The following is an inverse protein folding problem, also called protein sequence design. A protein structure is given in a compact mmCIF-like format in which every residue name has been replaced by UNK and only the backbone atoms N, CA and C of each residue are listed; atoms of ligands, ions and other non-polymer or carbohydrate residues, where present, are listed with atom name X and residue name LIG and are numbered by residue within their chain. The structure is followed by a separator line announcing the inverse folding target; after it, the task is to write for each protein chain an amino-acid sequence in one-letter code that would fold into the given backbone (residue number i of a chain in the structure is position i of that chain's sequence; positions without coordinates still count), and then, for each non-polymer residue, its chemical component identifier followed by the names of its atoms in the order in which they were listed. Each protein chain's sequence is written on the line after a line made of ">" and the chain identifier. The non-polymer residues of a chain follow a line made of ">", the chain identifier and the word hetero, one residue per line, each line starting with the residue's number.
data_IF_762590885481
#
_entry.id   IF_762590885481
#
_cell.length_a   1.000
_cell.length_b   1.000
_cell.length_c   1.000
_cell.angle_alpha   90.00
_cell.angle_beta   90.00
_cell.angle_gamma   90.00
#
_symmetry.space_group_name_H-M   'P 1'
#
loop_
_entity.id
_entity.type
_entity.pdbx_description
1 polymer ?
#
# COMPACT_ATOMS: atom_id res chain seq x y z
N UNK A 1 -7.87 -14.28 -16.97
CA UNK A 1 -8.90 -13.28 -16.33
C UNK A 1 -7.57 -12.23 -16.21
N UNK A 2 -6.30 -11.70 -16.04
CA UNK A 2 -5.65 -10.68 -16.23
C UNK A 2 -5.72 -9.98 -17.48
N UNK A 3 -5.39 -10.96 -18.63
CA UNK A 3 -5.50 -10.51 -20.27
C UNK A 3 -6.70 -9.67 -20.36
N UNK A 4 -7.73 -9.98 -20.09
CA UNK A 4 -9.21 -9.56 -20.53
C UNK A 4 -9.04 -8.34 -19.72
N UNK A 5 -8.96 -8.38 -18.56
CA UNK A 5 -8.98 -6.56 -17.29
C UNK A 5 -7.67 -5.92 -18.54
N UNK A 6 -6.81 -6.28 -18.75
CA UNK A 6 -6.08 -5.62 -19.20
C UNK A 6 -6.76 -4.90 -20.49
N UNK A 7 -6.91 -6.03 -21.54
CA UNK A 7 -7.64 -5.26 -22.51
C UNK A 7 -8.92 -4.60 -22.29
N UNK A 8 -9.46 -4.25 -21.56
CA UNK A 8 -10.65 -4.06 -21.33
C UNK A 8 -10.34 -2.66 -21.05
N UNK A 9 -9.17 -2.36 -19.79
CA UNK A 9 -8.97 -0.97 -19.64
C UNK A 9 -8.08 -0.40 -20.96
N UNK A 10 -7.27 -1.35 -21.74
CA UNK A 10 -6.69 -0.64 -23.05
C UNK A 10 -7.60 -0.28 -24.03
N UNK A 11 -8.50 -0.61 -24.38
CA UNK A 11 -10.51 -0.24 -24.80
C UNK A 11 -11.00 0.55 -24.63
N UNK A 12 -10.75 0.68 -23.24
CA UNK A 12 -11.54 1.70 -22.70
C UNK A 12 -10.83 3.57 -22.66
N UNK A 13 -9.44 3.18 -22.49
CA UNK A 13 -8.37 4.54 -22.93
C UNK A 13 -8.14 4.87 -24.30
N UNK A 14 -8.12 3.96 -25.36
CA UNK A 14 -8.15 4.29 -26.38
C UNK A 14 -9.44 4.34 -27.43
N UNK A 15 -10.56 4.41 -26.91
CA UNK A 15 -11.96 4.48 -27.92
C UNK A 15 -12.06 6.25 -27.47
N UNK A 16 -11.70 6.39 -25.96
CA UNK A 16 -12.46 7.41 -25.43
C UNK A 16 -13.77 8.29 -25.52
N UNK A 17 -15.12 7.64 -25.43
CA UNK A 17 -15.66 7.45 -25.66
C UNK A 17 -16.86 8.80 -25.27
N UNK A 18 -16.02 9.02 -23.38
CA UNK A 18 -16.55 9.68 -22.55
C UNK A 18 -16.03 11.32 -23.43
N UNK A 19 -14.85 11.58 -23.59
CA UNK A 19 -14.31 12.54 -23.91
C UNK A 19 -14.92 13.43 -25.06
N UNK A 20 -15.46 12.04 -26.34
CA UNK A 20 -16.06 12.78 -27.53
C UNK A 20 -17.37 12.94 -27.25
N UNK A 21 -18.29 12.60 -26.03
CA UNK A 21 -19.37 12.91 -25.87
C UNK A 21 -19.66 14.21 -25.29
N UNK A 22 -18.29 13.99 -24.16
CA UNK A 22 -18.48 15.69 -23.32
C UNK A 22 -17.88 16.86 -24.25
N UNK A 23 -17.12 16.71 -25.30
CA UNK A 23 -16.92 17.44 -26.38
C UNK A 23 -18.15 17.84 -27.62
N UNK A 24 -19.22 16.84 -27.39
CA UNK A 24 -20.67 17.10 -28.44
C UNK A 24 -21.12 18.25 -27.77
N UNK A 25 -21.42 17.77 -26.33
CA UNK A 25 -22.54 18.43 -25.62
C UNK A 25 -22.12 19.97 -25.11
N UNK A 26 -20.27 19.96 -24.97
CA UNK A 26 -19.60 21.07 -25.03
C UNK A 26 -20.15 22.07 -25.69
N UNK A 27 -20.09 21.32 -27.44
CA UNK A 27 -20.64 22.57 -28.66
C UNK A 27 -21.72 22.84 -28.07
N UNK A 28 -23.27 21.72 -28.09
CA UNK A 28 -24.00 22.29 -28.25
C UNK A 28 -24.59 23.26 -26.63
N UNK A 29 -23.70 22.96 -25.67
CA UNK A 29 -23.74 24.19 -25.09
C UNK A 29 -23.54 25.84 -25.06
N UNK A 30 -21.93 25.38 -26.06
CA UNK A 30 -21.58 26.65 -27.08
C UNK A 30 -22.86 27.57 -27.89
N UNK A 31 -23.49 26.46 -28.44
CA UNK A 31 -24.92 27.32 -29.50
C UNK A 31 -25.67 27.45 -28.75
N UNK A 32 -26.05 27.04 -27.22
CA UNK A 32 -27.19 27.47 -26.50
C UNK A 32 -26.72 28.75 -25.88
N UNK A 33 -25.72 29.11 -25.48
CA UNK A 33 -24.90 30.13 -25.13
C UNK A 33 -25.18 31.32 -26.09
N UNK A 34 -24.72 31.21 -27.17
CA UNK A 34 -24.68 32.20 -28.29
C UNK A 34 -26.04 32.46 -28.57
N UNK A 35 -27.24 31.76 -28.40
CA UNK A 35 -28.91 31.70 -28.90
C UNK A 35 -29.35 32.79 -27.55
N UNK A 36 -28.86 32.52 -26.35
CA UNK A 36 -29.49 33.38 -24.99
C UNK A 36 -28.57 34.88 -25.06
N UNK A 37 -27.56 34.56 -25.65
CA UNK A 37 -26.87 36.07 -26.04
C UNK A 37 -27.52 37.04 -27.14
N UNK A 38 -28.42 36.19 -28.21
CA UNK A 38 -29.16 36.85 -28.99
C UNK A 38 -30.73 37.43 -28.26
N UNK A 39 -31.03 36.25 -27.48
CA UNK A 39 -32.26 36.85 -26.58
C UNK A 39 -32.22 37.45 -25.86
N UNK A 40 -30.78 38.22 -25.58
CA UNK A 40 -30.81 38.77 -24.48
C UNK A 40 -30.78 39.94 -25.16
N UNK A 41 -30.06 39.96 -26.53
CA UNK A 41 -30.31 41.54 -27.46
C UNK A 41 -31.46 41.94 -28.07
N UNK A 42 -32.58 40.44 -28.01
CA UNK A 42 -34.20 41.01 -28.03
C UNK A 42 -34.88 41.61 -27.31
N UNK A 43 -34.42 41.22 -26.21
CA UNK A 43 -35.26 41.07 -24.85
C UNK A 43 -34.38 43.04 -24.44
N UNK A 44 -33.59 43.41 -24.80
CA UNK A 44 -33.39 45.23 -25.06
C UNK A 44 -33.87 45.91 -25.77
N UNK A 45 -33.87 45.54 -26.79
CA UNK A 45 -35.08 46.06 -28.02
C UNK A 45 -36.46 46.21 -27.26
N UNK A 46 -36.87 45.34 -27.17
CA UNK A 46 -38.37 44.76 -26.63
C UNK A 46 -38.49 45.77 -25.21
N UNK A 47 -37.62 46.33 -24.77
CA UNK A 47 -37.71 46.77 -23.23
C UNK A 47 -38.18 48.42 -23.50
N UNK A 48 -37.64 48.50 -24.91
CA UNK A 48 -37.21 49.92 -25.35
C UNK A 48 -38.87 50.25 -26.10
N UNK A 49 -39.27 49.64 -26.91
CA UNK A 49 -40.35 49.21 -27.27
C UNK A 49 -41.48 49.72 -26.77
N UNK A 50 -41.11 48.76 -25.42
CA UNK A 50 -42.21 48.79 -24.37
C UNK A 50 -42.26 50.44 -23.94
N UNK A 51 -40.98 50.77 -23.19
CA UNK A 51 -41.11 52.32 -22.91
C UNK A 51 -41.30 53.38 -23.90
N UNK A 52 -41.38 53.08 -24.93
CA UNK A 52 -42.05 54.12 -26.11
C UNK A 52 -43.39 54.15 -26.09
N UNK A 53 -44.03 53.01 -26.19
CA UNK A 53 -45.67 52.62 -26.35
C UNK A 53 -46.00 52.86 -24.82
N UNK A 54 -45.19 52.91 -24.10
CA UNK A 54 -46.18 53.36 -22.45
C UNK A 54 -45.80 54.66 -22.54
N UNK A 55 -44.96 55.32 -23.17
CA UNK A 55 -44.63 57.17 -23.52
C UNK A 55 -46.21 57.45 -24.15
N UNK A 56 -45.95 56.71 -25.16
CA UNK A 56 -47.49 57.62 -26.08
C UNK A 56 -48.56 56.90 -25.61
N UNK A 57 -48.74 55.43 -24.61
CA UNK A 57 -50.04 55.46 -23.50
C UNK A 57 -50.54 56.74 -22.56
N UNK A 58 -49.34 56.58 -22.03
CA UNK A 58 -49.65 58.37 -20.98
C UNK A 58 -49.87 58.92 -21.28
N UNK A 59 -49.24 59.65 -22.30
CA UNK A 59 -49.40 60.95 -23.64
C UNK A 59 -51.23 61.01 -23.88
N UNK A 60 -51.47 59.67 -24.52
CA UNK A 60 -52.70 59.61 -24.82
C UNK A 60 -53.59 59.67 -23.83
N UNK A 61 -53.71 58.84 -22.56
CA UNK A 61 -54.46 58.89 -21.53
C UNK A 61 -54.88 60.43 -20.87
N UNK A 62 -53.57 61.14 -21.03
CA UNK A 62 -53.79 62.43 -20.11
C UNK A 62 -54.55 63.50 -21.28
N UNK A 63 -53.99 63.49 -22.86
CA UNK A 63 -55.09 64.08 -23.69
C UNK A 63 -56.57 63.62 -23.49
N UNK A 64 -57.25 62.29 -23.29
CA UNK A 64 -58.54 61.87 -23.24
C UNK A 64 -58.97 62.35 -21.83
N UNK A 65 -58.37 61.75 -21.01
CA UNK A 65 -59.01 62.79 -19.76
C UNK A 65 -58.76 64.21 -19.84
N UNK A 66 -58.15 64.94 -20.66
CA UNK A 66 -58.78 66.68 -21.04
C UNK A 66 -59.89 67.32 -22.35
N UNK A 67 -60.01 65.91 -22.97
CA UNK A 67 -61.21 65.92 -23.85
C UNK A 67 -60.56 66.41 -25.23
N UNK A 68 -60.00 65.63 -25.39
CA UNK A 68 -58.59 66.77 -26.73
C UNK A 68 -58.63 65.52 -28.31
N UNK A 69 -58.92 64.01 -27.38
CA UNK A 69 -59.02 62.94 -28.04
C UNK A 69 -60.25 61.91 -28.04
N UNK A 70 -60.48 61.06 -29.00
CA UNK A 70 -61.56 60.30 -29.30
C UNK A 70 -60.95 59.00 -28.20
N UNK A 71 -62.08 58.55 -27.55
CA UNK A 71 -62.00 57.28 -26.86
C UNK A 71 -61.28 55.78 -27.57
N UNK A 72 -61.40 55.59 -29.05
CA UNK A 72 -61.14 55.33 -29.91
C UNK A 72 -59.17 55.14 -29.91
N UNK A 73 -58.80 56.52 -29.94
CA UNK A 73 -57.24 56.64 -30.23
C UNK A 73 -56.39 56.25 -28.64
N UNK A 74 -57.13 56.30 -28.07
CA UNK A 74 -56.92 55.96 -26.61
C UNK A 74 -56.88 54.53 -26.29
N UNK A 75 -57.86 53.98 -26.79
CA UNK A 75 -57.80 52.19 -26.92
C UNK A 75 -56.73 51.72 -27.66
N UNK A 76 -56.64 52.23 -29.26
CA UNK A 76 -55.32 51.83 -29.82
C UNK A 76 -54.05 52.24 -28.91
N UNK A 77 -54.05 53.28 -28.74
CA UNK A 77 -52.55 53.35 -27.66
C UNK A 77 -52.34 52.55 -26.63
N UNK A 78 -52.98 52.35 -25.87
CA UNK A 78 -53.15 51.43 -24.57
C UNK A 78 -53.40 49.76 -25.57
N UNK A 79 -54.01 49.06 -26.34
CA UNK A 79 -53.93 47.99 -27.12
C UNK A 79 -52.24 47.69 -27.84
N UNK A 80 -52.17 48.72 -28.48
CA UNK A 80 -50.60 48.71 -28.78
C UNK A 80 -49.58 48.38 -27.50
N UNK A 81 -49.49 49.66 -26.37
CA UNK A 81 -48.44 48.93 -25.30
C UNK A 81 -48.85 47.55 -24.34
N UNK A 82 -50.21 47.28 -24.12
CA UNK A 82 -50.29 46.18 -24.17
C UNK A 82 -50.01 44.46 -25.06
N UNK A 83 -49.75 45.09 -26.11
CA UNK A 83 -49.38 43.92 -27.26
C UNK A 83 -47.86 43.81 -26.57
N UNK A 84 -47.74 45.08 -26.87
CA UNK A 84 -45.72 45.06 -26.33
C UNK A 84 -45.57 44.73 -25.34
N UNK A 85 -45.86 44.55 -23.99
CA UNK A 85 -45.62 44.39 -22.83
C UNK A 85 -46.12 42.70 -23.15
N UNK A 86 -47.05 42.00 -23.70
CA UNK A 86 -47.43 40.56 -24.28
C UNK A 86 -46.21 40.51 -24.51
N UNK A 87 -45.48 40.58 -25.72
CA UNK A 87 -44.28 40.25 -26.52
C UNK A 87 -43.17 40.23 -25.58
N UNK A 88 -42.80 41.01 -24.76
CA UNK A 88 -41.84 41.49 -23.84
C UNK A 88 -42.03 39.93 -22.93
N UNK A 89 -43.28 39.90 -22.46
CA UNK A 89 -43.10 38.48 -21.07
C UNK A 89 -43.06 37.19 -21.76
N UNK A 90 -43.18 36.67 -23.56
CA UNK A 90 -42.99 35.79 -24.37
C UNK A 90 -41.77 35.83 -24.88
N UNK A 91 -41.05 36.35 -25.04
CA UNK A 91 -39.66 36.42 -25.12
C UNK A 91 -38.43 36.25 -23.62
N UNK A 92 -39.77 36.74 -22.85
CA UNK A 92 -38.56 36.23 -20.95
C UNK A 92 -39.18 34.98 -21.05
N UNK A 93 -40.20 34.50 -21.09
CA UNK A 93 -40.77 32.70 -20.88
C UNK A 93 -39.29 32.10 -22.19
N UNK A 94 -39.26 32.56 -22.93
CA UNK A 94 -37.97 32.01 -24.37
C UNK A 94 -36.89 32.25 -23.18
N UNK A 95 -36.41 32.98 -23.17
CA UNK A 95 -35.11 33.40 -22.26
C UNK A 95 -34.86 32.33 -20.74
N UNK A 96 -36.25 32.73 -20.15
CA UNK A 96 -36.14 31.50 -18.95
C UNK A 96 -35.90 29.92 -19.33
N UNK A 97 -36.65 29.41 -20.53
CA UNK A 97 -36.34 28.11 -21.10
C UNK A 97 -35.36 27.91 -21.64
N UNK A 98 -34.73 28.80 -22.01
CA UNK A 98 -33.28 28.30 -22.74
C UNK A 98 -32.49 28.28 -21.63
N UNK A 99 -32.15 29.08 -20.68
CA UNK A 99 -31.48 29.19 -19.67
C UNK A 99 -31.50 27.78 -18.87
N UNK A 100 -33.26 27.05 -18.87
CA UNK A 100 -32.91 25.98 -18.25
C UNK A 100 -32.32 24.76 -19.00
N UNK A 101 -32.30 25.17 -20.49
CA UNK A 101 -31.88 24.22 -21.40
C UNK A 101 -30.17 24.12 -21.16
N UNK A 102 -29.67 25.11 -20.95
CA UNK A 102 -28.45 25.41 -20.74
C UNK A 102 -27.90 24.84 -19.08
N UNK A 103 -28.65 25.26 -18.24
CA UNK A 103 -28.11 24.64 -16.89
C UNK A 103 -28.38 23.01 -17.13
N UNK A 104 -29.07 22.48 -18.15
CA UNK A 104 -29.31 20.82 -18.41
C UNK A 104 -28.18 20.21 -18.84
N UNK A 105 -27.51 21.07 -20.04
CA UNK A 105 -26.25 20.41 -20.77
C UNK A 105 -24.80 20.83 -19.56
N UNK A 106 -25.34 21.78 -19.19
CA UNK A 106 -23.77 21.50 -17.96
C UNK A 106 -24.08 21.05 -17.04
N UNK A 107 -25.37 20.28 -16.85
CA UNK A 107 -25.29 18.63 -15.35
C UNK A 107 -25.32 17.82 -16.63
N UNK A 108 -25.22 17.52 -17.60
CA UNK A 108 -25.14 16.44 -18.27
C UNK A 108 -23.72 16.13 -18.78
N UNK A 109 -22.84 17.30 -18.71
CA UNK A 109 -21.60 17.23 -18.82
C UNK A 109 -20.95 16.64 -17.90
N UNK A 110 -21.21 17.02 -16.43
CA UNK A 110 -21.07 16.47 -15.11
C UNK A 110 -20.87 15.24 -14.88
N UNK A 111 -22.20 14.64 -15.21
CA UNK A 111 -23.02 13.66 -15.20
C UNK A 111 -21.84 12.69 -15.57
N UNK A 112 -21.56 12.70 -17.79
CA UNK A 112 -21.22 12.29 -18.10
C UNK A 112 -19.31 12.18 -17.52
N UNK A 113 -18.57 13.15 -17.17
CA UNK A 113 -17.35 13.45 -16.32
C UNK A 113 -16.99 12.09 -15.27
N UNK A 114 -18.24 12.24 -14.32
CA UNK A 114 -18.62 11.63 -13.00
C UNK A 114 -18.55 10.28 -14.02
N UNK A 115 -19.32 9.43 -14.26
CA UNK A 115 -19.65 8.04 -14.88
C UNK A 115 -18.06 7.74 -15.44
N UNK A 116 -17.45 8.42 -16.63
CA UNK A 116 -16.20 8.45 -16.87
C UNK A 116 -14.93 8.04 -15.70
N UNK A 117 -14.94 8.83 -14.83
CA UNK A 117 -14.36 8.37 -13.40
C UNK A 117 -14.88 7.28 -12.74
N UNK A 118 -15.95 7.02 -12.72
CA UNK A 118 -16.12 5.92 -11.73
C UNK A 118 -15.69 4.56 -12.82
N UNK A 119 -16.21 4.25 -14.01
CA UNK A 119 -15.75 3.53 -15.31
C UNK A 119 -13.92 3.47 -15.47
N UNK A 120 -13.48 4.31 -14.85
CA UNK A 120 -12.16 4.49 -14.67
C UNK A 120 -11.53 3.48 -13.64
N UNK A 121 -11.91 3.94 -12.51
CA UNK A 121 -12.09 3.43 -11.54
C UNK A 121 -12.37 1.82 -11.21
N UNK A 122 -13.40 1.56 -11.86
CA UNK A 122 -13.68 0.18 -11.95
C UNK A 122 -12.55 -0.60 -12.79
N UNK A 123 -12.28 -0.38 -13.61
CA UNK A 123 -11.20 -1.02 -14.39
C UNK A 123 -10.06 -0.83 -13.98
N UNK A 124 -9.50 0.09 -13.32
CA UNK A 124 -8.39 0.08 -12.77
C UNK A 124 -8.08 -0.93 -11.52
N UNK A 125 -9.49 -0.51 -10.24
CA UNK A 125 -9.42 -1.95 -9.75
C UNK A 125 -9.89 -3.58 -10.18
N UNK A 126 -10.45 -3.49 -10.76
CA UNK A 126 -10.69 -5.16 -11.85
C UNK A 126 -8.89 -5.09 -12.62
N UNK A 127 -8.23 -4.79 -12.76
CA UNK A 127 -7.01 -4.52 -13.34
C UNK A 127 -6.02 -5.11 -12.30
N UNK A 128 -5.75 -4.46 -11.09
CA UNK A 128 -4.81 -4.41 -10.69
C UNK A 128 -5.10 -5.89 -9.18
N UNK A 129 -7.08 -6.29 -9.24
CA UNK A 129 -6.98 -7.56 -8.59
C UNK A 129 -6.89 -8.65 -9.24
N UNK A 130 -7.02 -8.57 -10.69
CA UNK A 130 -6.48 -9.77 -11.47
C UNK A 130 -4.49 -9.72 -11.92
N UNK A 131 -4.00 -8.57 -11.32
CA UNK A 131 -2.58 -8.62 -11.46
C UNK A 131 -2.18 -9.16 -9.89
N UNK A 132 -2.44 -9.01 -9.35
CA UNK A 132 -2.50 -9.37 -7.91
C UNK A 132 -2.48 -11.10 -7.82
N UNK A 133 -3.86 -11.62 -8.75
CA UNK A 133 -3.95 -12.69 -8.39
C UNK A 133 -3.02 -13.79 -9.15
N UNK A 134 -2.69 -13.24 -10.41
CA UNK A 134 -1.51 -13.63 -11.27
C UNK A 134 -0.05 -13.59 -10.61
N UNK A 135 0.40 -12.03 -9.83
CA UNK A 135 1.71 -12.53 -9.10
C UNK A 135 1.32 -13.64 -7.64
N UNK A 136 0.30 -14.18 -7.34
CA UNK A 136 0.06 -15.18 -6.39
C UNK A 136 0.10 -16.45 -7.00
N UNK A 137 -0.39 -16.28 -8.11
CA UNK A 137 -0.31 -17.61 -9.25
C UNK A 137 1.30 -17.91 -9.26
N UNK A 138 1.67 -16.86 -9.22
CA UNK A 138 3.06 -17.22 -9.78
C UNK A 138 3.96 -17.68 -9.03
N UNK A 139 3.96 -16.83 -7.53
CA UNK A 139 4.60 -17.40 -6.42
C UNK A 139 4.43 -18.38 -5.99
N UNK A 140 2.99 -19.25 -6.35
CA UNK A 140 2.84 -20.32 -5.79
C UNK A 140 3.08 -21.50 -6.58
N UNK A 141 3.30 -20.72 -7.99
CA UNK A 141 3.95 -21.85 -9.00
C UNK A 141 5.44 -21.92 -8.49
N UNK A 142 5.93 -21.11 -8.16
CA UNK A 142 7.49 -20.80 -7.62
C UNK A 142 7.82 -21.96 -6.53
N UNK A 143 7.20 -21.88 -5.53
CA UNK A 143 7.53 -23.03 -4.12
C UNK A 143 7.10 -23.79 -4.50
N UNK A 144 6.24 -24.21 -5.43
CA UNK A 144 5.65 -25.32 -5.46
C UNK A 144 6.79 -26.24 -6.83
N UNK A 145 7.52 -25.58 -7.59
CA UNK A 145 8.10 -26.28 -8.19
C UNK A 145 9.50 -25.92 -8.92
N UNK A 146 9.99 -25.51 -8.09
CA UNK A 146 11.45 -24.36 -8.44
C UNK A 146 11.78 -24.34 -7.50
N UNK A 147 13.39 -25.15 -6.82
CA UNK A 147 13.76 -24.79 -5.75
C UNK A 147 15.19 -23.17 -6.26
N UNK A 148 14.62 -22.05 -5.02
CA UNK A 148 15.41 -20.49 -5.45
C UNK A 148 16.06 -20.30 -4.32
N UNK A 149 17.83 -20.46 -4.33
CA UNK A 149 18.68 -20.25 -3.65
C UNK A 149 18.86 -19.00 -3.00
N UNK A 150 18.18 -19.07 -1.20
CA UNK A 150 18.00 -17.55 -0.85
C UNK A 150 19.33 -16.37 -0.70
N UNK A 151 20.23 -17.71 -1.21
CA UNK A 151 21.86 -16.80 -0.43
C UNK A 151 22.99 -17.17 -1.34
N UNK A 152 23.99 -16.50 -1.80
CA UNK A 152 24.79 -17.16 -2.44
C UNK A 152 25.51 -17.54 -2.04
N UNK A 153 26.18 -18.82 -2.14
CA UNK A 153 26.99 -19.86 -1.44
C UNK A 153 27.17 -20.92 -2.42
N UNK A 154 27.63 -22.34 -1.53
CA UNK A 154 28.14 -23.49 -2.35
C UNK A 154 26.70 -24.58 -2.21
N UNK A 155 26.48 -24.80 -3.20
CA UNK A 155 25.20 -26.02 -3.00
C UNK A 155 25.63 -27.50 -2.38
N UNK A 156 24.84 -27.52 -1.34
CA UNK A 156 25.21 -29.51 -0.82
C UNK A 156 24.52 -29.91 -0.68
N UNK A 157 24.01 -31.40 -1.22
CA UNK A 157 23.18 -32.23 -1.68
C UNK A 157 23.06 -33.07 -0.16
N UNK A 158 21.69 -32.96 0.30
CA UNK A 158 21.23 -33.59 1.54
C UNK A 158 20.68 -34.72 1.51
N UNK A 159 21.41 -36.37 1.09
CA UNK A 159 20.25 -37.49 1.04
C UNK A 159 19.89 -38.11 -0.37
N UNK A 160 20.49 -37.07 -1.46
CA UNK A 160 20.10 -37.39 -2.42
C UNK A 160 21.16 -37.52 -3.38
N UNK A 161 21.55 -39.33 -3.19
CA UNK A 161 22.41 -39.77 -4.07
C UNK A 161 22.22 -40.19 -5.67
N UNK A 162 21.11 -39.93 -6.30
CA UNK A 162 20.98 -40.33 -7.54
C UNK A 162 20.13 -39.75 -8.22
N UNK A 163 19.90 -39.55 -9.92
CA UNK A 163 19.39 -39.02 -10.10
C UNK A 163 17.58 -39.95 -10.19
N UNK A 164 16.47 -39.15 -10.19
CA UNK A 164 15.08 -39.75 -10.01
C UNK A 164 14.82 -40.53 -8.90
N UNK A 165 15.71 -40.45 -7.97
CA UNK A 165 15.48 -40.58 -6.58
C UNK A 165 14.09 -39.89 -6.05
N UNK A 166 13.25 -40.81 -5.69
CA UNK A 166 12.13 -39.98 -4.83
C UNK A 166 12.24 -38.89 -3.23
N UNK A 167 11.57 -38.07 -3.05
CA UNK A 167 11.38 -37.30 -1.95
C UNK A 167 10.63 -37.02 -1.43
N UNK A 168 10.65 -36.99 -0.26
CA UNK A 168 8.63 -36.95 0.85
C UNK A 168 8.84 -35.45 1.09
N UNK A 169 7.61 -34.60 0.70
CA UNK A 169 7.38 -33.94 1.43
C UNK A 169 7.77 -33.46 3.31
N UNK A 170 8.38 -32.72 3.29
CA UNK A 170 9.94 -31.55 4.22
C UNK A 170 11.19 -32.30 4.57
N UNK A 171 11.24 -33.30 3.20
CA UNK A 171 12.66 -33.58 2.81
C UNK A 171 13.63 -32.44 2.66
N UNK A 172 14.56 -31.85 3.10
CA UNK A 172 15.50 -31.38 3.26
C UNK A 172 16.79 -31.88 1.86
N UNK A 173 16.47 -31.35 0.59
CA UNK A 173 16.94 -31.86 -0.62
C UNK A 173 17.95 -31.11 -0.51
N UNK A 174 18.44 -29.84 -0.79
CA UNK A 174 19.74 -28.78 -1.09
C UNK A 174 19.51 -28.43 0.49
N UNK A 175 20.36 -27.90 0.65
CA UNK A 175 21.16 -26.60 1.48
C UNK A 175 22.38 -26.07 1.22
N UNK A 176 22.48 -24.62 0.98
CA UNK A 176 22.89 -23.46 0.99
C UNK A 176 24.22 -23.55 1.82
N UNK A 177 25.44 -23.43 1.04
CA UNK A 177 26.68 -22.66 2.58
C UNK A 177 26.76 -21.92 2.04
N UNK A 178 26.90 -20.73 2.86
CA UNK A 178 26.99 -18.83 2.15
C UNK A 178 28.58 -18.83 2.40
N UNK A 179 29.11 -18.42 1.30
CA UNK A 179 30.35 -18.72 0.95
C UNK A 179 31.09 -17.04 2.06
N UNK A 180 30.61 -16.14 1.98
CA UNK A 180 31.14 -15.36 3.09
C UNK A 180 30.60 -15.55 4.58
N UNK A 181 30.50 -16.44 5.08
CA UNK A 181 30.04 -15.85 6.95
C UNK A 181 30.04 -14.81 7.45
N UNK A 182 29.14 -14.33 7.89
CA UNK A 182 28.91 -12.93 8.53
C UNK A 182 29.37 -13.27 10.06
N UNK A 183 29.26 -12.78 11.16
CA UNK A 183 29.33 -13.09 12.07
C UNK A 183 28.99 -14.70 12.73
N UNK A 184 30.72 -15.31 12.97
CA UNK A 184 30.28 -16.95 13.60
C UNK A 184 29.27 -16.64 14.98
N UNK A 185 28.05 -17.64 14.94
CA UNK A 185 27.77 -17.73 16.44
C UNK A 185 27.39 -18.85 17.04
N UNK A 186 27.91 -19.42 18.53
CA UNK A 186 27.64 -20.66 18.70
C UNK A 186 26.28 -20.73 19.43
N UNK A 187 25.34 -21.83 19.25
CA UNK A 187 24.31 -22.19 20.20
C UNK A 187 24.51 -23.46 21.13
N UNK A 188 24.38 -23.13 22.14
CA UNK A 188 24.54 -24.26 23.46
C UNK A 188 23.27 -24.02 23.83
N UNK A 189 22.84 -25.95 24.18
CA UNK A 189 21.68 -26.15 24.69
C UNK A 189 22.18 -26.58 25.90
N UNK A 190 22.10 -25.59 27.08
CA UNK A 190 22.33 -25.33 28.23
C UNK A 190 21.14 -26.06 29.37
N UNK A 191 20.87 -27.59 30.27
CA UNK A 191 19.97 -28.35 30.61
C UNK A 191 20.10 -27.19 31.92
N UNK A 192 18.35 -27.23 32.86
CA UNK A 192 18.14 -26.65 33.68
C UNK A 192 18.98 -26.34 34.93
N UNK A 193 19.13 -27.63 34.92
CA UNK A 193 20.16 -27.56 36.22
C UNK A 193 21.76 -26.74 36.44
N UNK A 194 21.31 -25.57 36.93
CA UNK A 194 22.52 -24.42 36.71
C UNK A 194 22.62 -23.77 35.99
N UNK A 195 21.20 -23.60 35.41
CA UNK A 195 21.27 -22.43 34.01
C UNK A 195 21.28 -21.20 34.76
N UNK A 196 20.53 -20.80 35.88
CA UNK A 196 20.99 -19.59 36.35
C UNK A 196 22.02 -19.14 37.14
N UNK A 197 23.32 -19.86 36.83
CA UNK A 197 24.64 -19.29 36.83
C UNK A 197 24.97 -18.80 35.57
N UNK A 198 24.31 -18.53 34.69
CA UNK A 198 24.74 -17.85 33.39
C UNK A 198 24.60 -16.65 32.78
N UNK A 199 25.45 -15.96 33.01
CA UNK A 199 25.14 -14.60 32.75
C UNK A 199 25.96 -14.10 31.75
N UNK A 200 25.24 -13.52 30.90
CA UNK A 200 25.68 -11.91 29.12
C UNK A 200 27.29 -11.94 29.87
N UNK A 201 28.17 -12.12 29.06
CA UNK A 201 29.58 -11.40 29.18
C UNK A 201 30.80 -12.77 29.81
N UNK A 202 30.17 -13.50 30.10
CA UNK A 202 30.91 -14.69 30.77
C UNK A 202 31.80 -15.58 29.51
N UNK A 203 33.11 -16.18 30.02
CA UNK A 203 33.55 -16.81 29.31
C UNK A 203 33.44 -18.13 29.02
N UNK A 204 33.49 -18.52 27.54
CA UNK A 204 32.82 -20.32 27.47
C UNK A 204 34.29 -20.82 26.07
N UNK A 205 34.69 -21.67 27.19
CA UNK A 205 35.70 -23.01 26.13
C UNK A 205 35.04 -23.90 25.50
N UNK A 206 35.20 -23.58 24.35
CA UNK A 206 34.64 -24.79 23.46
C UNK A 206 35.44 -26.02 22.52
N UNK A 207 35.32 -27.28 23.33
CA UNK A 207 35.72 -28.34 22.44
C UNK A 207 35.32 -28.85 21.42
N UNK A 208 35.76 -28.33 20.08
CA UNK A 208 35.28 -28.88 19.37
C UNK A 208 35.25 -30.33 18.66
N UNK A 209 34.29 -30.98 18.23
CA UNK A 209 34.05 -32.37 17.82
C UNK A 209 34.91 -32.77 16.33
N UNK A 210 35.68 -33.52 16.23
CA UNK A 210 36.62 -33.77 15.18
C UNK A 210 37.64 -32.83 15.30
N UNK A 211 38.21 -31.94 16.22
CA UNK A 211 39.92 -31.77 16.68
C UNK A 211 40.01 -31.33 18.09
N UNK A 212 40.81 -32.93 18.61
CA UNK A 212 41.13 -33.08 19.75
C UNK A 212 41.56 -32.08 20.95
N UNK A 213 40.68 -31.61 21.87
CA UNK A 213 41.25 -30.85 22.57
C UNK A 213 43.02 -30.72 23.10
N UNK A 214 43.46 -31.62 23.03
CA UNK A 214 45.07 -32.07 23.99
C UNK A 214 46.08 -31.58 22.44
N UNK A 215 45.15 -31.52 21.20
CA UNK A 215 46.16 -30.98 20.17
C UNK A 215 45.90 -29.86 19.72
N UNK A 216 44.84 -29.34 19.28
CA UNK A 216 43.89 -28.09 19.21
C UNK A 216 44.05 -27.22 20.17
N UNK A 217 43.58 -27.40 21.10
CA UNK A 217 43.28 -26.61 22.57
C UNK A 217 41.77 -26.28 22.01
N UNK A 218 41.21 -25.13 23.23
CA UNK A 218 39.80 -24.66 22.81
C UNK A 218 39.36 -23.72 22.49
N UNK A 219 38.43 -23.32 21.40
CA UNK A 219 37.45 -21.90 20.85
C UNK A 219 37.02 -21.24 22.51
N UNK A 220 37.72 -20.34 22.45
CA UNK A 220 37.36 -19.32 23.37
C UNK A 220 35.93 -17.94 22.83
N UNK A 221 35.00 -18.12 23.50
CA UNK A 221 33.90 -17.49 23.41
C UNK A 221 33.03 -16.26 24.15
N UNK A 222 32.25 -15.68 24.50
CA UNK A 222 31.62 -15.08 25.20
C UNK A 222 30.09 -15.59 25.02
N UNK A 223 29.68 -15.69 26.49
CA UNK A 223 27.80 -15.65 26.20
C UNK A 223 27.31 -13.96 25.83
N UNK A 224 26.52 -14.11 24.75
CA UNK A 224 26.05 -12.78 24.43
C UNK A 224 24.39 -12.87 25.17
N UNK A 225 23.85 -13.88 25.40
CA UNK A 225 22.68 -13.56 25.57
C UNK A 225 22.32 -15.44 26.07
N UNK A 226 21.21 -15.72 26.59
CA UNK A 226 20.41 -16.38 27.66
C UNK A 226 19.18 -16.90 26.92
N UNK A 227 18.55 -17.66 26.46
CA UNK A 227 16.77 -17.59 26.33
C UNK A 227 15.98 -17.24 27.45
N UNK A 228 15.26 -16.85 27.56
CA UNK A 228 14.16 -16.75 28.55
C UNK A 228 13.15 -18.00 28.74
N UNK A 229 12.85 -18.39 27.90
CA UNK A 229 12.02 -20.04 27.94
C UNK A 229 13.13 -21.03 27.34
N UNK A 230 13.03 -22.47 28.11
CA UNK A 230 13.20 -23.56 27.75
C UNK A 230 12.60 -24.06 26.55
N UNK A 231 13.48 -25.04 25.97
CA UNK A 231 12.55 -25.27 24.42
C UNK A 231 12.11 -26.89 25.14
N UNK A 232 11.55 -28.02 24.36
CA UNK A 232 10.53 -28.59 24.80
C UNK A 232 11.64 -29.84 25.46
N UNK A 233 12.76 -29.79 25.25
CA UNK A 233 14.20 -30.70 26.13
C UNK A 233 14.04 -29.73 27.45
N UNK A 234 13.50 -28.84 28.08
CA UNK A 234 13.79 -28.61 29.08
C UNK A 234 15.10 -27.67 29.35
N UNK A 235 15.76 -27.29 28.23
CA UNK A 235 16.90 -26.60 27.90
C UNK A 235 17.08 -25.27 27.61
N UNK A 236 17.58 -24.72 27.79
CA UNK A 236 18.15 -22.86 27.70
C UNK A 236 19.40 -22.89 26.26
N UNK A 237 18.46 -22.31 25.55
CA UNK A 237 19.27 -21.60 24.53
C UNK A 237 20.68 -21.15 25.23
N UNK A 238 21.75 -20.72 24.93
CA UNK A 238 22.49 -20.41 24.73
C UNK A 238 23.24 -19.59 23.92
N UNK A 239 23.18 -18.39 23.25
CA UNK A 239 23.98 -17.73 22.17
C UNK A 239 25.26 -17.04 22.80
N UNK A 240 26.29 -17.51 21.82
CA UNK A 240 27.96 -17.33 22.19
C UNK A 240 28.08 -16.37 20.89
N UNK A 241 29.49 -15.47 21.18
CA UNK A 241 30.19 -14.80 20.29
C UNK A 241 31.65 -15.82 19.69
N UNK A 242 31.76 -16.22 19.00
CA UNK A 242 32.94 -16.68 18.45
C UNK A 242 33.76 -15.71 17.86
N UNK A 243 35.37 -15.57 18.19
CA UNK A 243 36.23 -15.00 17.20
C UNK A 243 36.10 -15.88 15.86
N UNK A 244 36.33 -14.73 14.29
CA UNK A 244 35.94 -14.62 13.13
C UNK A 244 37.02 -15.64 12.47
N UNK A 245 38.24 -15.81 13.14
CA UNK A 245 39.46 -16.71 12.64
C UNK A 245 39.06 -17.85 13.20
N UNK A 246 38.35 -18.55 14.13
CA UNK A 246 37.94 -19.64 14.61
C UNK A 246 39.26 -20.18 15.64
N UNK A 247 40.11 -19.23 16.06
CA UNK A 247 41.69 -19.62 16.34
C UNK A 247 41.49 -20.05 17.76
N UNK A 248 41.90 -21.23 18.31
CA UNK A 248 42.01 -21.96 19.76
C UNK A 248 43.27 -21.42 20.59
N UNK A 249 42.78 -21.75 21.47
CA UNK A 249 43.96 -21.43 22.33
C UNK A 249 45.53 -21.45 22.26
N UNK A 250 45.15 -22.63 21.51
CA UNK A 250 46.94 -23.26 20.82
C UNK A 250 47.73 -22.28 19.78
N UNK A 251 46.65 -21.41 19.41
CA UNK A 251 46.79 -20.88 17.95
C UNK A 251 47.31 -21.28 16.49
N UNK A 252 45.72 -22.74 16.64
CA UNK A 252 45.52 -23.05 15.38
C UNK A 252 44.52 -22.38 15.17
N UNK A 253 44.20 -22.17 13.29
CA UNK A 253 43.05 -22.10 13.01
C UNK A 253 41.92 -23.25 12.65
N UNK A 254 40.80 -23.37 13.08
CA UNK A 254 39.75 -24.34 12.59
C UNK A 254 39.25 -23.72 11.41
N UNK A 255 39.41 -25.22 10.34
CA UNK A 255 38.33 -24.90 9.12
C UNK A 255 36.94 -24.86 9.59
N UNK A 256 36.44 -23.89 8.80
CA UNK A 256 34.95 -23.73 9.21
C UNK A 256 34.25 -24.30 7.72
N UNK A 257 33.76 -25.43 7.97
CA UNK A 257 33.02 -26.02 6.75
C UNK A 257 31.38 -25.90 7.06
N UNK A 258 30.93 -25.13 7.63
CA UNK A 258 29.16 -24.89 7.47
C UNK A 258 28.68 -25.14 8.69
N UNK A 259 28.57 -25.98 9.52
CA UNK A 259 28.16 -26.62 10.90
C UNK A 259 29.81 -27.24 11.66
N UNK A 260 29.80 -26.62 13.02
CA UNK A 260 30.57 -27.42 13.52
C UNK A 260 30.02 -27.62 14.93
N UNK A 261 30.43 -28.84 15.77
CA UNK A 261 29.48 -29.28 17.02
C UNK A 261 30.81 -29.55 18.00
N UNK A 262 30.17 -29.36 19.27
CA UNK A 262 31.13 -29.47 20.33
C UNK A 262 30.30 -29.51 21.10
N UNK A 263 31.18 -29.62 22.61
CA UNK A 263 31.23 -29.32 23.99
C UNK A 263 31.59 -27.96 24.50
N UNK A 264 31.06 -27.22 25.44
CA UNK A 264 31.11 -25.83 25.69
C UNK A 264 31.05 -26.05 27.37
N UNK A 265 31.51 -25.34 27.74
CA UNK A 265 31.98 -25.27 28.97
C UNK A 265 32.07 -23.94 29.72
N UNK A 266 30.90 -22.76 30.69
CA UNK A 266 30.88 -21.81 30.61
C UNK A 266 31.64 -21.41 31.76
N UNK A 267 32.38 -20.58 32.39
CA UNK A 267 33.16 -20.38 33.32
C UNK A 267 31.83 -19.08 33.63
N UNK A 268 31.26 -19.78 35.20
CA UNK A 268 30.08 -19.21 35.91
C UNK A 268 30.71 -18.33 37.02
N UNK A 269 32.07 -18.78 37.94
CA UNK A 269 32.54 -18.24 38.68
C UNK A 269 34.06 -18.29 38.98
N UNK A 270 34.66 -17.12 39.57
CA UNK A 270 36.31 -17.18 40.14
C UNK A 270 35.68 -17.13 41.60
N UNK A 271 35.94 -18.93 41.82
CA UNK A 271 36.00 -19.02 43.32
C UNK A 271 37.06 -19.41 43.65
N UNK A 272 37.57 -18.82 44.85
CA UNK A 272 38.47 -18.96 45.36
C UNK A 272 38.58 -20.33 46.01
N UNK A 273 39.76 -20.96 46.29
CA UNK A 273 39.87 -22.33 46.81
C UNK A 273 38.97 -22.21 48.82
N UNK A 274 39.56 -21.08 48.77
CA UNK A 274 38.98 -21.39 50.18
C UNK A 274 37.78 -21.20 50.38
N UNK A 275 37.06 -20.51 49.54
CA UNK A 275 35.55 -20.32 49.80
C UNK A 275 34.96 -21.61 48.86
N UNK A 276 35.50 -22.78 48.08
CA UNK A 276 34.90 -23.43 47.92
C UNK A 276 35.07 -25.07 49.20
N UNK A 277 36.10 -24.43 50.18
CA UNK A 277 36.16 -25.76 51.28
C UNK A 277 35.34 -25.33 52.58
N UNK A 278 34.96 -23.46 52.53
CA UNK A 278 33.69 -23.64 53.61
C UNK A 278 32.77 -23.30 52.78
N UNK A 279 32.29 -22.92 51.92
CA UNK A 279 30.61 -23.81 51.58
C UNK A 279 29.94 -24.50 51.99
N UNK A 280 30.54 -25.85 52.17
CA UNK A 280 29.39 -27.08 52.51
C UNK A 280 29.11 -26.73 54.33
N UNK A 281 30.29 -26.03 54.86
CA UNK A 281 30.21 -25.69 56.58
C UNK A 281 29.09 -24.01 56.77
N UNK A 282 28.96 -23.13 55.38
CA UNK A 282 28.22 -22.41 55.62
C UNK A 282 26.53 -22.73 55.23
N UNK A 283 26.52 -24.02 54.48
CA UNK A 283 25.66 -24.70 54.22
C UNK A 283 24.71 -25.60 55.44
N UNK A 284 25.47 -26.09 56.03
CA UNK A 284 25.38 -26.45 57.18
C UNK A 284 24.77 -25.44 58.56
N UNK A 285 25.25 -24.47 58.41
CA UNK A 285 25.08 -23.17 59.56
C UNK A 285 23.95 -22.59 59.37
N UNK A 286 23.43 -22.31 57.99
CA UNK A 286 21.99 -21.90 57.71
C UNK A 286 20.60 -23.10 57.77
N UNK A 287 20.82 -23.81 57.46
CA UNK A 287 20.07 -25.39 57.81
C UNK A 287 19.69 -25.68 58.98
N UNK A 288 20.74 -25.44 59.76
CA UNK A 288 20.51 -26.02 61.49
C UNK A 288 20.65 -24.66 61.90
N UNK A 289 20.55 -23.73 61.71
CA UNK A 289 20.21 -22.30 62.90
C UNK A 289 19.36 -22.04 62.25
#
# INVERSE_FOLDING_TARGET
>A
SFLKSLTDYRNFLSLNLYEQKVEATRRELQEYRNYIAHLNRQAELDKEQVRIASTVHNREKQLFDEGLIAQSEYEEAKQTFLNKQQSREQLMTSLSSARIQEAQLQQSIIETQMEQSRESNNLNVALKTAYNELQVSINDWELAYLFVSPANGILSYNHIWQKNQNVSSGDKVFSIVAKAPGSIIGKIKLPAGGSGKVMPGQRVNISVTGYPYMEFGFLTGKVMSVSLLADDESAYTVTISLPQDLCTSYGKQLEFKGELTGMAEVMTDERSVTERLLSPLRYLWEKYL
#
